data_IF_057239589516
#
_entry.id   IF_057239589516
#
_cell.length_a   1.000
_cell.length_b   1.000
_cell.length_c   1.000
_cell.angle_alpha   90.00
_cell.angle_beta   90.00
_cell.angle_gamma   90.00
#
_symmetry.space_group_name_H-M   'P 1'
#
loop_
_entity.id
_entity.type
_entity.pdbx_description
1 polymer ?
#
# COMPACT_ATOMS: atom_id res chain seq x y z
N UNK A 1 1.70 7.45 16.36
CA UNK A 1 2.87 6.59 16.18
C UNK A 1 2.70 5.87 14.99
N UNK A 2 3.32 6.29 13.41
CA UNK A 2 3.40 5.66 12.13
C UNK A 2 3.62 4.00 12.12
N UNK A 3 3.08 3.59 10.75
CA UNK A 3 3.16 2.17 10.19
C UNK A 3 4.75 2.29 10.15
N UNK A 4 5.76 3.17 9.76
CA UNK A 4 6.98 3.09 9.83
C UNK A 4 7.79 3.98 11.03
N UNK A 5 8.81 4.41 10.77
CA UNK A 5 9.69 5.49 11.13
C UNK A 5 11.15 5.50 10.53
N UNK A 6 12.06 6.64 11.07
CA UNK A 6 12.93 7.15 10.65
C UNK A 6 13.64 5.88 9.97
N UNK A 7 13.99 5.65 11.30
CA UNK A 7 15.04 4.16 12.00
C UNK A 7 15.02 2.91 11.11
N UNK A 8 13.88 2.66 10.62
CA UNK A 8 13.40 1.61 9.60
C UNK A 8 13.99 2.22 8.19
N UNK A 9 13.40 3.25 7.88
CA UNK A 9 14.19 3.68 6.51
C UNK A 9 15.31 3.80 6.20
N UNK A 10 16.13 4.42 7.41
CA UNK A 10 17.47 4.02 7.45
C UNK A 10 18.31 3.06 7.34
N UNK A 11 17.51 2.38 7.97
CA UNK A 11 18.04 0.51 8.10
C UNK A 11 18.26 0.16 6.55
N UNK A 12 17.00 0.29 5.77
CA UNK A 12 16.69 0.16 4.61
C UNK A 12 17.57 0.68 3.36
N UNK A 13 18.21 2.02 3.64
CA UNK A 13 18.52 2.38 2.73
C UNK A 13 20.48 2.23 2.79
N UNK A 14 20.58 1.75 4.23
CA UNK A 14 21.88 1.22 4.65
C UNK A 14 22.87 3.07 4.57
N UNK A 15 22.00 3.80 4.81
CA UNK A 15 23.24 5.22 5.02
C UNK A 15 22.74 5.21 6.75
N UNK A 16 24.08 5.56 7.25
CA UNK A 16 24.48 6.56 8.54
C UNK A 16 24.57 7.73 8.77
N UNK A 17 24.20 8.86 7.42
CA UNK A 17 23.89 10.03 7.59
C UNK A 17 22.28 10.08 7.90
N UNK A 18 22.28 11.43 8.77
CA UNK A 18 20.96 11.67 8.97
C UNK A 18 20.94 12.79 7.96
N UNK A 19 19.39 12.58 6.82
CA UNK A 19 18.88 13.37 6.36
C UNK A 19 17.62 13.82 6.22
N UNK A 20 17.32 15.01 6.87
CA UNK A 20 16.01 15.76 7.01
C UNK A 20 15.06 14.87 5.79
N UNK A 21 15.51 14.96 4.42
CA UNK A 21 14.29 14.26 3.72
C UNK A 21 13.77 13.04 3.72
N UNK A 22 14.16 12.04 5.01
CA UNK A 22 14.20 10.62 4.89
C UNK A 22 12.89 10.99 6.12
N UNK A 23 12.59 11.90 7.45
CA UNK A 23 11.37 12.31 8.13
C UNK A 23 10.58 12.62 7.30
N UNK A 24 10.53 13.45 6.19
CA UNK A 24 9.48 13.81 4.99
C UNK A 24 8.87 12.60 4.17
N UNK A 25 9.84 11.99 4.00
CA UNK A 25 9.57 10.52 3.42
C UNK A 25 8.62 9.45 3.91
N UNK A 26 8.84 9.19 5.57
CA UNK A 26 8.28 8.81 6.24
C UNK A 26 6.97 9.19 6.71
N UNK A 27 7.12 10.48 6.98
CA UNK A 27 5.44 11.13 7.13
C UNK A 27 4.28 11.01 6.08
N UNK A 28 5.35 11.14 4.76
CA UNK A 28 4.27 10.95 3.45
C UNK A 28 3.60 9.61 3.11
N UNK A 29 4.71 8.42 3.80
CA UNK A 29 4.42 7.20 3.67
C UNK A 29 3.26 6.97 4.70
N UNK A 30 3.92 7.09 5.83
CA UNK A 30 2.36 6.76 6.87
C UNK A 30 0.49 7.26 6.75
N UNK A 31 0.89 8.59 5.78
CA UNK A 31 -0.22 8.98 5.24
C UNK A 31 -0.54 8.11 4.27
N UNK A 32 0.16 7.71 3.63
CA UNK A 32 -0.53 7.03 2.29
C UNK A 32 -0.68 5.65 2.37
N UNK A 33 0.12 5.07 3.03
CA UNK A 33 -0.49 3.43 3.44
C UNK A 33 -1.78 2.99 4.10
N UNK A 34 -1.85 3.55 4.82
CA UNK A 34 -3.16 3.22 5.89
C UNK A 34 -4.29 4.10 4.72
N UNK A 35 -3.89 4.72 3.62
CA UNK A 35 -5.11 5.73 3.42
C UNK A 35 -5.58 4.58 1.89
N UNK A 36 -4.56 3.82 1.27
CA UNK A 36 -4.56 3.09 0.51
C UNK A 36 -4.98 1.94 0.35
N UNK A 37 -4.52 1.23 1.89
CA UNK A 37 -5.58 0.44 2.18
C UNK A 37 -7.26 0.25 3.07
N UNK A 38 -7.02 1.50 3.75
CA UNK A 38 -8.80 1.94 3.39
C UNK A 38 -9.43 2.20 2.07
N UNK A 39 -8.62 2.68 0.83
CA UNK A 39 -9.28 2.80 -0.20
C UNK A 39 -9.48 1.05 -0.85
N UNK A 40 -8.97 0.28 -0.65
CA UNK A 40 -8.84 -1.20 -0.94
C UNK A 40 -10.15 -1.94 -0.58
N UNK A 41 -10.72 -1.34 1.00
CA UNK A 41 -11.93 -2.13 1.85
C UNK A 41 -11.19 -2.92 3.57
N UNK A 42 -9.91 -2.21 3.60
CA UNK A 42 -9.68 -2.65 4.92
C UNK A 42 -9.78 -1.87 5.93
N UNK A 43 -9.80 -2.39 7.00
CA UNK A 43 -10.23 -1.63 8.35
C UNK A 43 -9.04 -1.43 9.48
N UNK A 44 -8.35 -0.72 9.01
CA UNK A 44 -6.44 -0.68 9.71
C UNK A 44 -6.79 0.31 10.81
N UNK A 45 -6.13 0.27 12.05
CA UNK A 45 -5.58 1.56 12.55
C UNK A 45 -4.41 2.69 12.15
N UNK A 46 -4.69 3.74 11.66
CA UNK A 46 -3.82 4.34 10.93
C UNK A 46 -2.68 4.94 11.77
N UNK A 47 -2.29 4.65 13.70
CA UNK A 47 -1.57 4.69 14.03
C UNK A 47 -0.29 3.48 14.56
N UNK A 48 -1.46 2.67 14.68
CA UNK A 48 -0.25 0.68 13.99
C UNK A 48 -0.99 0.10 13.31
N UNK A 49 0.63 -0.60 12.98
CA UNK A 49 0.85 -1.43 11.45
C UNK A 49 0.02 -2.55 11.62
N UNK A 50 -0.66 -3.07 10.80
CA UNK A 50 -1.63 -4.38 11.06
C UNK A 50 -0.85 -5.97 11.21
N UNK A 51 0.63 -5.81 10.58
CA UNK A 51 1.38 -6.49 10.41
C UNK A 51 2.69 -6.71 9.82
N UNK A 52 3.53 -7.21 9.59
CA UNK A 52 5.27 -6.53 9.42
C UNK A 52 5.18 -6.50 8.15
N UNK A 53 4.56 -7.07 7.44
CA UNK A 53 4.03 -7.22 5.73
C UNK A 53 3.58 -5.33 5.56
N UNK A 54 2.88 -4.88 6.04
CA UNK A 54 2.20 -3.61 6.27
C UNK A 54 3.47 -2.35 6.47
N UNK A 55 4.03 -2.77 7.29
CA UNK A 55 5.44 -2.07 8.05
C UNK A 55 6.15 -2.28 6.97
N UNK A 56 6.54 -3.17 6.62
CA UNK A 56 7.81 -3.35 5.65
C UNK A 56 7.58 -2.35 4.64
N UNK A 57 6.31 -2.68 3.80
CA UNK A 57 5.68 -2.11 2.39
C UNK A 57 5.90 -0.60 2.96
N UNK A 58 5.18 -0.06 3.63
CA UNK A 58 5.25 1.31 4.40
C UNK A 58 6.60 2.30 3.78
N UNK A 59 7.90 1.46 4.79
CA UNK A 59 9.18 1.50 4.96
C UNK A 59 9.72 1.50 3.14
N UNK A 60 9.08 0.65 2.30
CA UNK A 60 9.94 0.95 1.13
C UNK A 60 9.28 1.55 0.46
N UNK A 61 8.06 1.98 0.57
CA UNK A 61 7.41 3.48 -0.16
C UNK A 61 7.92 4.44 0.37
N UNK A 62 8.42 4.72 1.34
CA UNK A 62 9.46 5.40 1.96
C UNK A 62 10.87 5.69 1.36
N UNK A 63 11.46 4.47 0.61
CA UNK A 63 12.77 4.25 0.56
C UNK A 63 12.77 4.38 -1.07
N UNK A 64 11.73 4.37 -1.30
CA UNK A 64 11.24 4.68 -2.86
C UNK A 64 10.97 6.41 -3.72
N UNK A 65 10.15 7.05 -2.24
CA UNK A 65 10.56 8.39 -2.64
C UNK A 65 12.12 9.01 -2.31
N UNK A 66 12.49 8.57 -1.37
CA UNK A 66 13.94 9.05 -0.95
C UNK A 66 14.72 8.52 -2.12
N UNK A 67 14.64 7.65 -3.09
CA UNK A 67 15.21 7.10 -4.40
C UNK A 67 14.99 8.36 -5.58
N UNK A 68 13.72 8.36 -5.60
CA UNK A 68 13.21 9.61 -6.42
C UNK A 68 14.04 10.82 -6.53
N UNK A 69 14.20 11.56 -5.31
CA UNK A 69 15.04 12.72 -4.84
C UNK A 69 16.06 12.97 -5.94
N UNK A 70 17.30 11.73 -5.46
CA UNK A 70 18.19 11.15 -5.52
C UNK A 70 18.87 10.87 -7.32
N UNK A 71 17.53 10.56 -8.13
CA UNK A 71 17.67 10.57 -9.33
C UNK A 71 17.62 12.32 -10.41
N UNK A 72 16.65 12.43 -9.41
CA UNK A 72 17.00 13.83 -9.79
C UNK A 72 18.12 14.98 -10.04
N UNK A 73 18.95 14.70 -8.95
CA UNK A 73 20.19 15.38 -9.23
C UNK A 73 21.58 14.32 -9.96
N UNK A 74 20.62 12.94 -10.63
CA UNK A 74 22.09 12.58 -11.56
C UNK A 74 21.98 12.54 -12.94
N UNK A 75 21.18 13.68 -13.67
CA UNK A 75 21.25 13.59 -14.44
C UNK A 75 23.12 14.69 -15.50
N UNK A 76 23.86 14.20 -14.49
CA UNK A 76 25.40 14.84 -15.10
C UNK A 76 25.94 13.87 -14.87
N UNK A 77 26.23 12.33 -15.39
CA UNK A 77 26.90 11.82 -16.03
C UNK A 77 26.22 10.15 -16.77
N UNK A 78 26.00 10.57 -17.60
CA UNK A 78 25.27 8.98 -18.58
C UNK A 78 26.79 8.05 -18.79
N UNK A 79 28.62 7.74 -17.75
CA UNK A 79 29.20 6.99 -18.51
C UNK A 79 29.54 6.05 -17.26
N UNK A 80 28.05 6.40 -15.85
CA UNK A 80 28.51 5.34 -15.00
C UNK A 80 27.07 4.40 -14.68
N UNK A 81 25.99 4.36 -15.16
CA UNK A 81 24.87 3.62 -15.45
C UNK A 81 25.16 2.22 -15.76
N UNK A 82 26.61 1.48 -15.49
CA UNK A 82 26.81 -0.08 -15.25
C UNK A 82 26.45 -0.50 -13.91
N UNK A 83 26.24 0.11 -12.84
CA UNK A 83 25.91 -0.08 -11.34
C UNK A 83 24.56 0.43 -10.88
N UNK A 84 23.78 0.74 -11.91
CA UNK A 84 22.42 1.23 -11.48
C UNK A 84 21.22 -0.26 -10.98
N UNK A 85 21.28 -0.91 -10.09
CA UNK A 85 21.18 -2.07 -9.68
C UNK A 85 19.38 -1.53 -9.33
N UNK A 86 18.50 -1.68 -9.88
CA UNK A 86 17.06 -1.40 -9.41
C UNK A 86 16.09 -2.04 -8.46
N UNK A 87 17.08 -2.24 -7.09
CA UNK A 87 17.07 -3.08 -6.07
C UNK A 87 16.30 -2.09 -4.85
N UNK A 88 15.16 -1.47 -4.80
CA UNK A 88 14.32 -1.36 -3.72
C UNK A 88 12.94 -1.05 -4.29
N UNK A 89 11.70 -1.82 -4.22
CA UNK A 89 10.45 -1.09 -3.75
C UNK A 89 9.84 -1.11 -5.23
N UNK A 90 9.76 -1.80 -6.44
CA UNK A 90 8.76 -1.58 -7.52
C UNK A 90 7.42 -1.07 -6.71
N UNK A 91 6.54 -0.46 -7.26
CA UNK A 91 5.09 -0.04 -6.90
C UNK A 91 4.30 -1.54 -6.69
N UNK A 92 4.47 -2.48 -7.29
CA UNK A 92 3.87 -3.52 -7.70
C UNK A 92 4.26 -4.56 -6.29
N UNK A 93 5.65 -4.46 -5.94
CA UNK A 93 5.83 -5.54 -4.58
C UNK A 93 5.52 -5.04 -3.55
N UNK A 94 5.46 -2.76 -3.14
CA UNK A 94 4.48 -2.66 -2.44
C UNK A 94 3.29 -2.79 -2.31
N UNK A 95 2.29 -2.77 -3.35
CA UNK A 95 1.24 -3.10 -3.38
C UNK A 95 0.85 -5.06 -2.76
N UNK A 96 1.60 -5.41 -2.95
CA UNK A 96 1.76 -7.44 -2.73
C UNK A 96 2.14 -6.89 -1.38
N UNK A 97 2.41 -6.21 -0.77
CA UNK A 97 2.94 -6.08 0.79
C UNK A 97 1.98 -5.41 1.88
N UNK A 98 1.29 -4.54 0.68
CA UNK A 98 0.25 -3.58 2.04
C UNK A 98 -0.97 -4.97 1.56
N UNK A 99 -0.98 -5.62 0.29
CA UNK A 99 -1.88 -6.49 0.31
C UNK A 99 -3.32 -6.01 -0.45
N UNK A 100 -2.99 -4.76 -1.28
CA UNK A 100 -3.67 -4.00 -2.00
C UNK A 100 -3.43 -4.41 -3.78
N UNK A 101 -4.49 -4.50 -4.42
CA UNK A 101 -4.82 -4.98 -5.67
C UNK A 101 -4.88 -6.85 -5.85
N UNK A 102 -5.48 -7.51 -4.90
CA UNK A 102 -5.86 -8.36 -4.91
C UNK A 102 -7.81 -8.24 -6.00
N UNK A 103 -7.38 -9.61 -6.75
CA UNK A 103 -8.68 -9.65 -7.53
C UNK A 103 -9.73 -9.71 -6.09
N UNK A 104 -11.25 -9.40 -5.88
CA UNK A 104 -11.74 -9.10 -5.24
C UNK A 104 -13.11 -10.50 -5.48
N UNK A 105 -12.55 -12.20 -4.77
CA UNK A 105 -13.16 -13.03 -5.96
C UNK A 105 -14.39 -13.45 -4.74
N UNK A 106 -14.43 -12.41 -4.01
CA UNK A 106 -16.50 -12.85 -3.26
C UNK A 106 -16.30 -11.74 -2.79
N UNK A 107 -16.97 -10.41 -3.24
CA UNK A 107 -17.60 -9.34 -3.57
C UNK A 107 -19.26 -9.94 -3.23
N UNK A 108 -19.48 -11.21 -2.54
CA UNK A 108 -21.09 -11.77 -2.84
C UNK A 108 -21.93 -10.87 -3.27
N UNK A 109 -22.67 -10.50 -4.33
CA UNK A 109 -23.68 -9.49 -4.10
C UNK A 109 -24.04 -9.53 -3.02
N UNK A 110 -24.91 -9.74 -2.08
CA UNK A 110 -25.83 -9.70 -1.05
C UNK A 110 -27.65 -9.54 -1.83
N UNK A 111 -27.19 -10.83 -2.18
CA UNK A 111 -28.46 -11.13 -2.61
C UNK A 111 -29.56 -10.90 -1.86
N UNK A 112 -30.22 -10.38 -2.10
CA UNK A 112 -31.34 -10.24 -0.88
C UNK A 112 -32.36 -11.02 -1.53
N UNK A 113 -32.22 -12.07 -0.07
CA UNK A 113 -33.38 -13.39 -0.05
C UNK A 113 -34.50 -13.32 -1.32
N UNK A 114 -34.57 -14.04 -2.27
CA UNK A 114 -35.85 -13.60 -3.26
C UNK A 114 -36.51 -14.04 -2.12
N UNK A 115 -37.27 -13.92 -1.50
CA UNK A 115 -38.55 -13.73 -0.94
C UNK A 115 -39.59 -14.80 -2.00
N UNK A 116 -39.49 -15.87 -2.72
CA UNK A 116 -40.53 -16.73 -3.21
C UNK A 116 -41.92 -16.06 -2.71
N UNK A 117 -43.01 -15.19 -3.66
CA UNK A 117 -43.91 -14.84 -3.22
C UNK A 117 -44.46 -16.36 -3.79
N UNK A 118 -44.94 -17.24 -3.12
CA UNK A 118 -45.98 -17.64 -3.48
C UNK A 118 -47.51 -17.03 -4.17
N UNK A 119 -47.54 -16.48 -5.11
CA UNK A 119 -48.91 -16.54 -5.09
C UNK A 119 -49.95 -17.48 -5.41
N UNK A 120 -50.14 -17.45 -4.08
CA UNK A 120 -51.57 -18.54 -3.76
C UNK A 120 -52.70 -18.17 -4.93
N UNK A 121 -52.61 -19.32 -6.14
CA UNK A 121 -53.69 -19.58 -6.77
C UNK A 121 -54.88 -19.83 -6.26
N UNK A 122 -55.90 -19.35 -5.97
CA UNK A 122 -57.17 -19.03 -5.15
C UNK A 122 -58.39 -19.08 -5.67
N UNK A 123 -58.88 -20.13 -6.19
CA UNK A 123 -60.30 -19.88 -6.80
C UNK A 123 -61.19 -19.37 -8.08
N UNK A 124 -61.00 -19.94 -8.62
CA UNK A 124 -62.18 -20.33 -9.70
C UNK A 124 -63.33 -21.07 -9.26
N UNK A 125 -64.28 -20.17 -9.18
CA UNK A 125 -65.70 -20.93 -9.26
C UNK A 125 -67.01 -20.25 -9.78
N UNK A 126 -67.44 -20.89 -10.40
CA UNK A 126 -68.60 -21.04 -11.50
C UNK A 126 -69.82 -19.66 -11.04
#
# INVERSE_FOLDING_TARGET
MGWTDAAAVTRALGVTTADPYIDDAVAAANAWAPRKRAEAGYVDDPDVAPDDAAALGTALYAVALYNERGATDSHASFQDLTGYAPASGSLGQINRLLGIGKAAVDAVPTVAPLARRRRRVSGVRW
#
